data_IF_022665337177
#
_entry.id   IF_022665337177
#
_cell.length_a   1.000
_cell.length_b   1.000
_cell.length_c   1.000
_cell.angle_alpha   90.00
_cell.angle_beta   90.00
_cell.angle_gamma   90.00
#
_symmetry.space_group_name_H-M   'P 1'
#
loop_
_entity.id
_entity.type
_entity.pdbx_description
1 polymer ?
#
# COMPACT_ATOMS: atom_id res chain seq x y z
N UNK A 1 -10.19 2.96 13.38
CA UNK A 1 -8.85 2.46 13.04
C UNK A 1 -8.54 2.11 12.04
N UNK A 2 -7.12 1.70 11.13
CA UNK A 2 -7.13 0.66 10.61
C UNK A 2 -6.15 -0.61 11.12
N UNK A 3 -6.48 -1.75 10.61
CA UNK A 3 -6.42 -3.15 11.04
C UNK A 3 -4.98 -3.22 10.79
N UNK A 4 -4.51 -4.30 11.84
CA UNK A 4 -3.06 -4.60 11.71
C UNK A 4 -3.25 -5.66 10.33
N UNK A 5 -2.34 -5.85 9.76
CA UNK A 5 -1.61 -6.29 8.82
C UNK A 5 -1.53 -7.70 9.01
N UNK A 6 -1.99 -8.54 8.26
CA UNK A 6 -2.06 -9.90 8.13
C UNK A 6 -0.79 -10.47 6.90
N UNK A 7 -0.20 -11.44 6.90
CA UNK A 7 0.55 -11.91 6.09
C UNK A 7 -0.04 -13.29 5.42
N UNK A 8 -0.41 -13.13 4.16
CA UNK A 8 -0.90 -14.15 3.47
C UNK A 8 -0.41 -14.41 2.41
N UNK A 9 1.30 -14.28 1.80
CA UNK A 9 1.81 -14.97 1.26
C UNK A 9 3.69 -14.81 1.66
N UNK A 10 4.32 -15.34 1.49
CA UNK A 10 5.77 -15.02 1.73
C UNK A 10 6.70 -15.92 0.80
N UNK A 11 7.66 -15.23 0.06
CA UNK A 11 8.86 -16.15 -0.77
C UNK A 11 10.14 -15.40 -0.69
N UNK A 12 11.01 -15.93 -1.36
CA UNK A 12 12.79 -15.53 -1.62
C UNK A 12 12.50 -14.75 -2.66
N UNK A 13 13.49 -13.66 -2.76
CA UNK A 13 13.89 -12.86 -4.04
C UNK A 13 15.21 -13.34 -4.46
N UNK A 14 15.82 -13.60 -5.58
CA UNK A 14 17.00 -13.62 -5.60
C UNK A 14 17.74 -12.62 -5.71
N UNK A 15 18.72 -12.23 -5.73
CA UNK A 15 19.28 -10.77 -5.61
C UNK A 15 19.18 -10.22 -6.99
N UNK A 16 19.94 -11.37 -8.17
CA UNK A 16 19.96 -10.28 -9.49
C UNK A 16 19.16 -9.72 -10.18
N UNK A 17 17.57 -9.86 -9.14
CA UNK A 17 16.50 -9.12 -9.84
C UNK A 17 16.02 -8.52 -9.03
N UNK A 18 17.13 -7.53 -7.91
CA UNK A 18 17.04 -6.72 -7.41
C UNK A 18 18.36 -5.57 -7.02
N UNK A 19 18.20 -4.54 -7.39
CA UNK A 19 19.22 -3.41 -7.02
C UNK A 19 19.27 -2.56 -6.03
N UNK A 20 19.89 -2.52 -4.78
CA UNK A 20 20.16 -2.49 -3.65
C UNK A 20 21.25 -2.19 -3.54
N UNK A 21 21.88 -1.38 -4.11
CA UNK A 21 23.72 -0.97 -3.71
C UNK A 21 24.18 -1.89 -4.73
N UNK A 22 25.83 -1.76 -4.30
CA UNK A 22 26.44 -2.73 -5.40
C UNK A 22 26.39 -4.35 -5.00
N UNK A 23 26.37 -4.52 -6.45
CA UNK A 23 26.39 -6.47 -6.70
C UNK A 23 27.25 -6.89 -5.76
N UNK A 24 28.18 -6.62 -5.43
CA UNK A 24 29.19 -7.69 -4.71
C UNK A 24 29.21 -6.94 -2.73
N UNK A 25 28.00 -6.29 -3.09
CA UNK A 25 28.14 -5.96 -1.22
C UNK A 25 26.85 -6.64 -1.16
N UNK A 26 25.82 -6.67 -2.27
CA UNK A 26 24.63 -7.64 -1.99
C UNK A 26 24.55 -9.05 -1.79
N UNK A 27 25.39 -9.61 -2.38
CA UNK A 27 26.04 -11.08 -2.38
C UNK A 27 26.45 -11.50 -1.23
N UNK A 28 27.30 -10.47 -0.62
CA UNK A 28 27.98 -10.79 0.41
C UNK A 28 26.72 -10.85 1.84
N UNK A 29 25.67 -10.06 1.45
CA UNK A 29 24.93 -9.77 3.19
C UNK A 29 23.20 -10.09 2.82
N UNK A 30 22.87 -9.89 1.40
CA UNK A 30 21.28 -10.55 0.94
C UNK A 30 21.55 -11.19 -0.29
N UNK A 31 22.11 -12.52 -0.51
CA UNK A 31 21.92 -13.17 -2.07
C UNK A 31 20.48 -13.10 -2.64
N UNK A 32 19.66 -13.20 -1.31
CA UNK A 32 18.06 -13.61 -1.02
C UNK A 32 17.51 -12.41 -0.44
N UNK A 33 16.44 -12.34 -0.98
CA UNK A 33 15.29 -11.32 -0.04
C UNK A 33 13.93 -12.09 0.22
N UNK A 34 13.49 -11.23 1.39
CA UNK A 34 12.59 -11.85 1.53
C UNK A 34 11.20 -10.84 1.37
N UNK A 35 10.43 -11.68 0.53
CA UNK A 35 9.16 -11.08 -0.02
C UNK A 35 7.96 -11.37 0.73
N UNK A 36 7.18 -10.24 1.56
CA UNK A 36 5.97 -10.72 2.18
C UNK A 36 4.42 -10.09 1.28
N UNK A 37 3.42 -10.84 0.84
CA UNK A 37 2.33 -9.89 0.66
C UNK A 37 1.58 -9.85 2.00
N UNK A 38 1.60 -8.66 2.33
CA UNK A 38 0.66 -8.55 3.56
C UNK A 38 -1.29 -8.34 3.10
N UNK A 39 -2.23 -8.01 3.96
CA UNK A 39 -3.42 -7.43 3.57
C UNK A 39 -3.67 -6.42 4.94
N UNK A 40 -4.51 -5.63 4.84
CA UNK A 40 -4.85 -4.86 5.94
C UNK A 40 -6.23 -3.86 5.12
N UNK A 41 -7.11 -3.74 6.23
CA UNK A 41 -8.07 -2.58 6.30
C UNK A 41 -7.97 -1.45 6.78
N UNK A 42 -7.16 -0.81 5.87
CA UNK A 42 -6.81 0.76 5.36
C UNK A 42 -8.31 1.88 6.17
N UNK A 43 -8.54 2.76 7.02
CA UNK A 43 -9.60 3.36 7.30
C UNK A 43 -9.52 4.70 6.66
N UNK A 44 -10.33 5.20 5.05
CA UNK A 44 -9.87 6.76 4.73
C UNK A 44 -11.08 7.30 4.60
N UNK A 45 -11.83 7.19 5.23
CA UNK A 45 -12.97 7.94 6.06
C UNK A 45 -13.49 7.96 7.29
N UNK A 46 -14.07 9.16 7.94
CA UNK A 46 -14.06 8.49 9.40
C UNK A 46 -15.00 9.98 9.44
N UNK A 47 -16.43 9.68 10.65
CA UNK A 47 -17.32 10.44 10.75
C UNK A 47 -17.61 9.98 12.44
N UNK A 48 -18.10 11.52 12.96
CA UNK A 48 -18.83 11.18 14.49
C UNK A 48 -20.05 11.88 14.75
N UNK A 49 -21.05 11.33 14.80
CA UNK A 49 -22.47 11.57 15.10
C UNK A 49 -22.54 12.96 15.97
N UNK A 50 -22.92 13.80 15.57
CA UNK A 50 -22.87 15.37 16.75
C UNK A 50 -24.07 15.57 17.45
N UNK A 51 -25.03 13.82 17.82
CA UNK A 51 -26.40 14.11 18.19
C UNK A 51 -27.43 14.84 17.69
N UNK A 52 -26.86 15.68 16.70
CA UNK A 52 -28.21 16.74 16.40
C UNK A 52 -28.88 16.53 14.67
N UNK A 53 -28.06 15.62 14.03
CA UNK A 53 -28.55 14.73 13.21
C UNK A 53 -29.07 13.55 12.93
N UNK A 54 -30.69 14.00 12.34
CA UNK A 54 -31.86 12.84 11.90
C UNK A 54 -31.47 11.87 11.15
N UNK A 55 -30.36 11.94 10.47
CA UNK A 55 -29.89 11.90 9.10
C UNK A 55 -28.76 10.61 9.21
N UNK A 56 -29.82 9.34 8.91
CA UNK A 56 -29.52 8.31 8.57
C UNK A 56 -28.35 8.41 7.84
N UNK A 57 -27.67 9.06 7.03
CA UNK A 57 -27.18 8.89 5.77
C UNK A 57 -25.50 9.54 5.77
N UNK A 58 -24.41 9.27 5.64
CA UNK A 58 -23.06 9.53 5.57
C UNK A 58 -22.71 9.50 4.16
N UNK A 59 -22.22 11.24 3.51
CA UNK A 59 -21.91 11.19 2.65
C UNK A 59 -20.80 10.70 2.55
N UNK A 60 -19.80 9.99 2.03
CA UNK A 60 -18.17 9.44 1.50
C UNK A 60 -18.16 10.55 0.34
N UNK A 61 -17.04 11.33 0.25
CA UNK A 61 -16.03 11.85 -0.69
C UNK A 61 -14.82 11.86 -0.49
N UNK A 62 -14.45 10.21 -1.25
CA UNK A 62 -12.57 10.97 -0.29
C UNK A 62 -11.76 10.63 -1.71
N UNK A 63 -10.76 11.19 -1.86
CA UNK A 63 -9.72 10.57 -3.06
C UNK A 63 -8.17 10.28 -2.87
N UNK A 64 -8.10 8.84 -2.90
CA UNK A 64 -7.40 7.63 -2.72
C UNK A 64 -6.10 7.30 -3.98
N UNK A 65 -4.72 7.84 -3.23
CA UNK A 65 -3.86 7.04 -4.28
C UNK A 65 -4.14 5.39 -4.36
N UNK A 66 -4.19 5.07 -5.35
CA UNK A 66 -4.29 3.29 -5.31
C UNK A 66 -2.47 2.56 -5.32
N UNK A 67 -1.78 3.31 -5.59
CA UNK A 67 -0.56 2.74 -5.67
C UNK A 67 0.48 3.79 -5.23
N UNK A 68 1.37 3.20 -4.05
CA UNK A 68 1.72 3.86 -2.93
C UNK A 68 3.08 3.12 -2.73
N UNK A 69 4.56 3.23 -2.96
CA UNK A 69 5.31 2.51 -3.13
C UNK A 69 6.38 3.59 -1.82
N UNK A 70 7.21 2.90 -0.90
CA UNK A 70 8.47 3.39 -0.38
C UNK A 70 9.79 2.15 -0.13
N UNK A 71 10.78 3.72 -0.46
CA UNK A 71 12.24 2.94 -0.54
C UNK A 71 12.91 3.22 1.04
N UNK A 72 13.51 1.95 1.79
CA UNK A 72 13.98 2.31 2.40
C UNK A 72 13.86 2.65 4.03
N UNK A 73 14.45 2.97 5.37
CA UNK A 73 13.88 2.93 6.27
C UNK A 73 13.09 2.08 7.41
N UNK A 74 13.12 2.82 8.48
CA UNK A 74 12.19 2.18 9.33
C UNK A 74 10.84 2.59 8.78
N UNK A 75 9.92 1.32 9.31
CA UNK A 75 8.65 1.65 8.63
C UNK A 75 7.77 3.09 9.04
N UNK A 76 8.04 3.34 10.32
CA UNK A 76 7.90 4.97 10.38
C UNK A 76 7.85 6.03 10.23
N UNK A 77 9.51 5.85 9.46
CA UNK A 77 9.87 7.10 8.48
C UNK A 77 8.99 7.15 7.39
N UNK A 78 7.89 7.64 7.40
CA UNK A 78 6.64 7.15 6.30
C UNK A 78 6.93 8.92 5.32
N UNK A 79 7.17 8.22 4.28
CA UNK A 79 6.79 9.28 3.07
C UNK A 79 7.88 9.94 2.18
N UNK A 80 8.42 9.52 1.30
CA UNK A 80 9.16 10.08 0.46
C UNK A 80 8.66 9.57 -1.26
N UNK A 81 7.92 11.04 -1.58
CA UNK A 81 7.57 11.16 -2.60
C UNK A 81 8.44 10.92 -3.95
N UNK A 82 8.95 10.19 -4.76
CA UNK A 82 9.54 9.20 -5.38
C UNK A 82 9.26 9.33 -6.58
N UNK A 83 10.66 9.26 -8.16
CA UNK A 83 10.08 9.37 -9.18
C UNK A 83 10.51 7.49 -9.34
N UNK A 84 9.33 7.13 -10.30
CA UNK A 84 9.54 5.72 -10.95
C UNK A 84 10.05 6.18 -12.36
N UNK A 85 11.31 5.46 -12.39
CA UNK A 85 11.49 4.97 -13.69
C UNK A 85 12.20 3.77 -14.36
N UNK A 86 11.64 3.12 -15.91
CA UNK A 86 12.09 2.20 -16.40
C UNK A 86 13.02 1.98 -16.83
N UNK A 87 14.25 1.38 -17.22
CA UNK A 87 15.76 1.43 -17.74
C UNK A 87 16.54 -0.08 -17.38
N UNK A 88 16.65 -0.36 -18.28
CA UNK A 88 17.55 -1.90 -18.66
C UNK A 88 16.08 -2.95 -18.32
N UNK A 89 15.44 -2.98 -18.07
CA UNK A 89 14.27 -3.79 -17.54
C UNK A 89 14.18 -3.97 -16.06
N UNK A 90 14.68 -2.64 -15.91
CA UNK A 90 14.35 -2.31 -14.40
C UNK A 90 13.59 -1.62 -13.73
N UNK A 91 12.57 -1.47 -12.85
CA UNK A 91 11.81 -0.37 -12.22
C UNK A 91 12.30 0.07 -11.29
N UNK A 92 12.64 1.45 -11.48
CA UNK A 92 13.56 2.23 -10.25
C UNK A 92 12.69 2.83 -9.54
N UNK A 93 12.85 2.80 -8.51
CA UNK A 93 12.36 3.44 -7.08
C UNK A 93 13.11 4.33 -6.45
N UNK A 94 13.23 5.92 -6.81
CA UNK A 94 13.96 6.87 -6.02
C UNK A 94 13.33 7.52 -4.96
N UNK A 95 14.31 7.31 -3.91
CA UNK A 95 13.62 8.35 -2.50
C UNK A 95 14.14 9.65 -2.80
N UNK A 96 13.62 10.62 -2.49
CA UNK A 96 13.99 11.66 -1.95
C UNK A 96 14.24 12.70 -1.00
N UNK A 97 15.39 12.58 -0.49
CA UNK A 97 15.80 13.45 0.60
C UNK A 97 15.56 14.80 0.51
N UNK A 98 15.09 15.50 1.59
CA UNK A 98 15.58 16.48 1.76
C UNK A 98 16.87 17.48 1.48
N UNK A 99 17.78 16.67 1.65
CA UNK A 99 19.27 16.64 1.63
C UNK A 99 19.96 15.71 0.19
N UNK A 100 19.06 15.64 -0.79
CA UNK A 100 19.48 14.95 -2.20
C UNK A 100 20.12 13.72 -2.14
N UNK A 101 20.76 13.06 -0.42
CA UNK A 101 21.22 11.66 -0.57
C UNK A 101 19.77 10.66 -0.04
N UNK A 102 18.96 10.28 -1.41
CA UNK A 102 18.38 9.26 -1.60
C UNK A 102 18.65 8.05 -1.76
N UNK A 103 17.77 6.75 -1.52
CA UNK A 103 18.15 6.03 -1.46
C UNK A 103 17.03 4.95 -2.94
N UNK A 104 18.03 4.39 -3.42
CA UNK A 104 17.22 4.37 -5.10
C UNK A 104 17.23 2.50 -4.72
N UNK A 105 15.68 1.56 -5.09
CA UNK A 105 15.74 0.52 -5.21
C UNK A 105 15.27 0.09 -6.68
N UNK A 106 15.86 -0.83 -7.42
CA UNK A 106 15.65 -1.19 -8.73
C UNK A 106 14.70 -2.59 -8.42
N UNK A 107 13.72 -2.45 -8.90
CA UNK A 107 12.87 -4.47 -9.09
C UNK A 107 13.03 -4.39 -10.55
N UNK A 108 13.77 -5.85 -11.10
CA UNK A 108 13.58 -6.38 -12.59
C UNK A 108 11.81 -6.18 -12.89
N UNK A 109 11.56 -6.39 -14.29
CA UNK A 109 10.02 -6.01 -14.70
C UNK A 109 9.66 -7.83 -14.08
N UNK A 110 10.54 -8.47 -14.19
CA UNK A 110 10.05 -9.61 -13.66
C UNK A 110 9.37 -9.88 -12.23
N UNK A 111 9.61 -9.10 -11.79
CA UNK A 111 9.43 -9.07 -10.33
C UNK A 111 7.84 -8.14 -10.01
N UNK A 112 8.26 -7.18 -10.83
CA UNK A 112 7.38 -6.08 -11.23
C UNK A 112 6.20 -7.11 -11.40
N UNK A 113 5.92 -7.42 -12.90
CA UNK A 113 5.02 -7.97 -13.67
C UNK A 113 4.19 -9.23 -12.50
N UNK A 114 5.05 -9.59 -11.60
CA UNK A 114 4.52 -10.93 -10.86
C UNK A 114 3.67 -10.62 -9.71
N UNK A 115 3.97 -8.95 -9.11
CA UNK A 115 3.56 -8.08 -8.12
C UNK A 115 1.96 -8.11 -9.28
N UNK A 116 2.00 -7.35 -9.93
CA UNK A 116 0.50 -7.18 -10.33
C UNK A 116 0.00 -8.08 -10.53
N UNK A 117 0.48 -9.12 -11.54
CA UNK A 117 -0.66 -10.50 -11.29
C UNK A 117 -0.67 -11.05 -10.24
N UNK A 118 -0.77 -11.44 -8.94
CA UNK A 118 -1.22 -11.57 -8.04
C UNK A 118 -2.05 -10.46 -7.73
N UNK A 119 -2.13 -9.41 -7.87
CA UNK A 119 -2.99 -8.25 -7.58
C UNK A 119 -4.50 -8.30 -8.59
N UNK A 120 -4.12 -8.83 -9.90
CA UNK A 120 -4.57 -8.70 -11.00
C UNK A 120 -6.08 -10.19 -10.20
N UNK A 121 -5.60 -11.28 -10.04
CA UNK A 121 -6.17 -12.32 -9.66
C UNK A 121 -7.22 -12.14 -8.28
N UNK A 122 -7.15 -10.97 -7.76
CA UNK A 122 -7.79 -10.41 -6.84
C UNK A 122 -9.08 -8.82 -7.09
N UNK A 123 -9.08 -8.98 -8.62
CA UNK A 123 -9.86 -7.87 -9.15
C UNK A 123 -8.94 -6.56 -9.19
N UNK A 124 -8.05 -6.43 -8.29
CA UNK A 124 -7.53 -5.35 -9.15
C UNK A 124 -6.96 -4.87 -10.44
N UNK A 125 -7.00 -3.67 -11.17
CA UNK A 125 -7.01 -3.81 -12.53
C UNK A 125 -5.95 -2.03 -12.19
N UNK A 126 -4.57 -1.98 -13.08
CA UNK A 126 -4.23 -0.98 -13.62
C UNK A 126 -4.69 0.20 -14.30
N UNK A 127 -5.26 1.37 -13.79
CA UNK A 127 -5.51 2.49 -14.24
C UNK A 127 -4.34 3.47 -14.53
N UNK A 128 -4.52 4.29 -15.73
CA UNK A 128 -3.82 5.07 -15.98
C UNK A 128 -3.80 6.19 -14.82
N UNK A 129 -4.68 6.92 -14.62
CA UNK A 129 -4.80 7.63 -13.13
C UNK A 129 -4.84 6.53 -12.17
N UNK A 130 -3.34 7.42 -11.01
CA UNK A 130 -2.91 6.89 -9.87
C UNK A 130 -3.55 7.21 -8.86
N UNK A 131 -4.83 7.84 -8.66
CA UNK A 131 -5.82 8.05 -7.75
C UNK A 131 -7.27 7.91 -8.47
N UNK A 132 -7.68 7.62 -7.46
CA UNK A 132 -9.12 6.97 -7.86
C UNK A 132 -10.10 7.78 -6.56
N UNK A 133 -11.59 8.42 -6.63
CA UNK A 133 -12.45 9.13 -6.30
C UNK A 133 -13.57 7.93 -5.52
N UNK A 134 -13.44 8.19 -4.38
CA UNK A 134 -14.26 7.12 -3.39
C UNK A 134 -15.40 8.34 -3.30
N UNK A 135 -16.57 7.86 -3.91
CA UNK A 135 -17.91 8.86 -3.73
C UNK A 135 -19.30 7.76 -3.48
N UNK A 136 -19.69 8.06 -2.49
CA UNK A 136 -20.81 7.01 -2.36
C UNK A 136 -21.92 7.44 -0.78
N UNK A 137 -22.68 7.20 -0.73
CA UNK A 137 -23.98 7.46 0.15
C UNK A 137 -24.27 5.96 0.86
N UNK A 138 -23.85 5.93 2.68
CA UNK A 138 -24.36 4.67 3.51
C UNK A 138 -24.77 5.67 4.05
N UNK A 139 -26.46 4.31 4.35
CA UNK A 139 -27.23 4.21 5.15
C UNK A 139 -26.78 3.48 6.44
N UNK A 140 -27.78 3.75 7.51
CA UNK A 140 -27.36 3.67 9.18
C UNK A 140 -28.92 2.34 9.01
N UNK A 141 -28.73 1.69 9.00
CA UNK A 141 -29.71 0.48 8.98
C UNK A 141 -30.67 0.28 9.86
N UNK A 142 -30.28 0.72 11.53
CA UNK A 142 -30.87 0.35 12.30
C UNK A 142 -32.00 1.33 12.87
N UNK A 143 -32.92 1.11 12.63
CA UNK A 143 -34.56 2.19 12.58
C UNK A 143 -34.42 2.55 14.18
N UNK A 144 -34.07 1.92 14.98
CA UNK A 144 -34.32 2.59 16.55
C UNK A 144 -32.73 2.79 17.58
N UNK A 145 -31.56 2.57 16.25
CA UNK A 145 -30.62 2.92 17.08
C UNK A 145 -30.05 4.04 16.70
N UNK A 146 -29.02 5.19 17.61
CA UNK A 146 -28.43 5.84 16.98
C UNK A 146 -26.67 5.76 17.03
N UNK A 147 -26.40 5.84 16.10
CA UNK A 147 -24.67 5.44 15.70
C UNK A 147 -24.07 7.05 16.05
N UNK A 148 -22.66 6.41 16.76
CA UNK A 148 -22.06 7.69 17.61
C UNK A 148 -20.69 7.83 16.64
N UNK A 149 -20.27 6.58 15.84
CA UNK A 149 -18.94 6.47 14.56
C UNK A 149 -19.68 5.89 13.49
N UNK A 150 -19.17 6.47 12.41
CA UNK A 150 -18.86 6.05 11.32
C UNK A 150 -17.53 5.59 10.91
N UNK A 151 -17.05 4.20 9.84
CA UNK A 151 -15.64 4.47 9.56
C UNK A 151 -15.92 3.79 8.40
N UNK A 152 -15.53 4.02 7.20
CA UNK A 152 -15.22 3.65 5.75
C UNK A 152 -13.60 3.09 5.54
N UNK A 153 -13.37 1.69 4.95
CA UNK A 153 -12.34 1.34 4.56
C UNK A 153 -11.97 0.67 3.53
N UNK A 154 -10.60 0.38 3.27
CA UNK A 154 -10.87 -0.35 2.06
C UNK A 154 -9.85 -1.19 1.96
N UNK A 155 -9.68 -2.35 0.93
CA UNK A 155 -8.78 -3.51 1.43
C UNK A 155 -7.24 -2.96 0.85
N UNK A 156 -6.48 -2.93 1.72
CA UNK A 156 -4.80 -2.40 1.02
C UNK A 156 -3.96 -3.93 0.85
N UNK A 157 -3.25 -4.26 -0.31
CA UNK A 157 -2.63 -5.24 0.00
C UNK A 157 -0.91 -4.51 -0.48
N UNK A 158 -0.33 -4.99 0.33
CA UNK A 158 1.31 -4.61 0.64
C UNK A 158 2.39 -5.74 0.44
N UNK A 159 2.74 -5.41 -0.77
CA UNK A 159 4.18 -5.90 -1.05
C UNK A 159 5.20 -5.33 0.03
N UNK A 160 5.94 -6.22 0.83
CA UNK A 160 7.05 -5.95 1.62
C UNK A 160 8.14 -6.48 1.20
N UNK A 161 9.39 -6.08 0.87
CA UNK A 161 10.66 -6.30 0.85
C UNK A 161 11.58 -6.42 1.96
N UNK A 162 12.39 -7.27 2.57
CA UNK A 162 13.58 -7.24 3.04
C UNK A 162 14.91 -8.09 3.05
N UNK A 163 15.55 -7.27 3.64
CA UNK A 163 16.57 -7.90 3.38
C UNK A 163 16.91 -9.03 4.69
N UNK A 164 18.07 -10.13 4.21
CA UNK A 164 18.27 -11.24 5.20
C UNK A 164 18.59 -10.54 6.36
N UNK A 165 18.92 -9.49 6.91
CA UNK A 165 18.88 -8.95 7.79
C UNK A 165 17.88 -8.24 8.71
N UNK A 166 16.63 -8.50 8.03
CA UNK A 166 15.71 -8.31 8.71
C UNK A 166 15.18 -6.79 8.32
N UNK A 167 16.25 -5.98 7.65
CA UNK A 167 15.96 -4.58 7.49
C UNK A 167 15.03 -3.99 6.19
N UNK A 168 14.63 -3.58 6.41
CA UNK A 168 12.99 -3.14 5.25
C UNK A 168 14.46 -2.26 3.75
N UNK A 169 13.70 -2.55 3.16
CA UNK A 169 14.42 -2.61 1.64
C UNK A 169 13.22 -1.45 0.68
N UNK A 170 12.33 -2.18 0.66
CA UNK A 170 11.15 -1.33 -0.06
C UNK A 170 9.76 -1.77 0.49
N UNK A 171 8.65 -1.33 -0.01
CA UNK A 171 7.52 -1.47 0.32
C UNK A 171 6.58 -1.00 -1.01
N UNK A 172 5.50 -1.67 -1.35
CA UNK A 172 4.34 -1.05 -2.21
C UNK A 172 2.92 -1.76 -2.51
N UNK A 173 2.32 -0.65 -1.92
CA UNK A 173 0.91 -0.47 -1.39
C UNK A 173 -0.09 -0.64 -2.58
N UNK A 174 -1.17 -1.82 -2.84
CA UNK A 174 -2.21 -1.11 -3.96
C UNK A 174 -3.30 -0.95 -3.00
N UNK A 175 -4.29 -0.08 -3.07
CA UNK A 175 -5.15 0.01 -2.76
C UNK A 175 -6.68 -0.13 -3.58
N UNK A 176 -7.44 -1.23 -2.54
CA UNK A 176 -8.23 -1.54 -3.89
C UNK A 176 -9.94 -1.10 -3.66
N UNK A 177 -9.70 0.25 -4.52
CA UNK A 177 -11.13 1.09 -4.48
C UNK A 177 -12.50 0.63 -4.61
N UNK A 178 -12.60 -0.65 -4.85
CA UNK A 178 -13.69 -1.82 -5.26
C UNK A 178 -14.31 -2.23 -4.03
N UNK A 179 -13.11 -2.96 -2.84
CA UNK A 179 -13.25 -3.35 -1.96
C UNK A 179 -13.47 -2.83 -0.55
N UNK A 180 -14.43 -2.20 -0.19
CA UNK A 180 -14.69 -1.05 0.51
C UNK A 180 -15.62 -1.86 1.52
N UNK A 181 -15.15 -1.28 2.85
CA UNK A 181 -15.97 -1.90 4.14
C UNK A 181 -16.58 -0.59 4.64
N UNK A 182 -17.77 -0.72 5.39
CA UNK A 182 -18.10 -0.04 6.28
C UNK A 182 -18.53 -0.05 8.00
N UNK A 183 -18.13 0.53 8.72
CA UNK A 183 -18.71 0.09 9.85
C UNK A 183 -19.39 1.08 10.96
N UNK A 184 -20.27 1.02 11.35
CA UNK A 184 -20.79 1.82 12.68
C UNK A 184 -21.20 1.51 13.32
N UNK A 185 -20.63 2.31 14.48
CA UNK A 185 -20.89 1.91 16.38
C UNK A 185 -22.02 3.00 16.91
#
# INVERSE_FOLDING_TARGET
MTSEPVVVGKWYCPFIFIKDGKPKDQMKKSMYYEMTLEQRWEQVFACDNGGYNEDNDVLIDVKVEREVFRVGGNENEALRYGSVRVDDGVMWFKSCNKEGKGVDIGLSLAIVERMKWEQERFGWSSKEEKQDKIKRIEKFGNEEGIWKKFGCYILVERFVLRRMDGSLAFTYDFKHTHQIRSKWE
#
